data_IF_751926279299
#
_entry.id   IF_751926279299
#
_cell.length_a   1.000
_cell.length_b   1.000
_cell.length_c   1.000
_cell.angle_alpha   90.00
_cell.angle_beta   90.00
_cell.angle_gamma   90.00
#
_symmetry.space_group_name_H-M   'P 1'
#
loop_
_entity.id
_entity.type
_entity.pdbx_description
1 polymer ?
#
# COMPACT_ATOMS: atom_id res chain seq x y z
N UNK A 1 15.84 11.34 -19.18
CA UNK A 1 16.53 9.73 -18.64
C UNK A 1 16.40 9.34 -19.14
N UNK A 2 17.46 8.86 -20.38
CA UNK A 2 17.50 7.36 -21.52
C UNK A 2 17.87 6.60 -20.14
N UNK A 3 16.82 5.74 -19.55
CA UNK A 3 17.46 4.29 -18.87
C UNK A 3 16.69 3.42 -19.42
N UNK A 4 17.16 2.13 -20.08
CA UNK A 4 17.19 0.58 -20.00
C UNK A 4 16.15 0.37 -19.05
N UNK A 5 15.13 -0.28 -19.26
CA UNK A 5 14.12 -1.08 -18.48
C UNK A 5 15.03 -2.99 -18.08
N UNK A 6 15.52 -2.53 -17.11
CA UNK A 6 16.26 -3.91 -16.98
C UNK A 6 15.09 -5.34 -16.14
N UNK A 7 14.58 -4.82 -15.44
CA UNK A 7 13.84 -5.70 -15.18
C UNK A 7 12.66 -5.00 -14.58
N UNK A 8 10.98 -5.91 -15.55
CA UNK A 8 9.94 -5.60 -14.32
C UNK A 8 9.41 -6.95 -13.63
N UNK A 9 8.69 -6.79 -12.09
CA UNK A 9 8.93 -7.64 -11.24
C UNK A 9 7.19 -7.59 -10.83
N UNK A 10 6.47 -8.57 -10.51
CA UNK A 10 5.18 -8.28 -9.26
C UNK A 10 5.02 -9.09 -7.67
N UNK A 11 5.75 -8.03 -6.66
CA UNK A 11 5.98 -8.45 -5.64
C UNK A 11 4.55 -9.06 -5.08
N UNK A 12 4.47 -9.63 -5.03
CA UNK A 12 2.31 -10.37 -4.37
C UNK A 12 2.59 -9.51 -2.65
N UNK A 13 1.06 -9.01 -2.75
CA UNK A 13 0.94 -8.70 -1.58
C UNK A 13 0.13 -9.54 -0.26
N UNK A 14 0.68 -9.90 0.38
CA UNK A 14 -0.05 -11.28 1.31
C UNK A 14 -1.01 -10.68 2.16
N UNK A 15 -2.19 -11.67 1.93
CA UNK A 15 -3.01 -11.77 3.01
C UNK A 15 -4.17 -10.28 2.95
N UNK A 16 -4.39 -10.20 1.59
CA UNK A 16 -5.28 -9.09 0.89
C UNK A 16 -7.03 -9.85 1.23
N UNK A 17 -7.33 -11.23 0.52
CA UNK A 17 -8.18 -11.76 0.47
C UNK A 17 -8.35 -12.10 2.16
N UNK A 18 -7.65 -12.50 3.20
CA UNK A 18 -8.00 -12.21 4.78
C UNK A 18 -8.57 -11.22 5.41
N UNK A 19 -7.65 -9.98 4.81
CA UNK A 19 -8.41 -8.54 5.71
C UNK A 19 -9.80 -8.63 4.92
N UNK A 20 -10.06 -8.59 3.84
CA UNK A 20 -11.52 -8.40 3.17
C UNK A 20 -12.32 -9.59 4.05
N UNK A 21 -12.06 -10.77 4.61
CA UNK A 21 -12.74 -11.26 5.45
C UNK A 21 -13.45 -10.94 6.29
N UNK A 22 -11.81 -10.30 7.46
CA UNK A 22 -12.31 -10.26 8.22
C UNK A 22 -12.94 -8.79 8.42
N UNK A 23 -12.67 -8.07 7.13
CA UNK A 23 -13.75 -6.64 7.16
C UNK A 23 -15.42 -7.05 7.18
N UNK A 24 -15.23 -8.20 5.98
CA UNK A 24 -16.95 -8.69 6.25
C UNK A 24 -17.40 -8.77 7.34
N UNK A 25 -16.73 -9.81 8.45
CA UNK A 25 -17.18 -10.35 9.59
C UNK A 25 -17.61 -8.74 10.69
N UNK A 26 -16.82 -7.96 10.34
CA UNK A 26 -16.69 -6.76 10.96
C UNK A 26 -17.94 -5.90 10.65
N UNK A 27 -18.46 -6.11 9.36
CA UNK A 27 -19.48 -5.35 8.95
C UNK A 27 -20.81 -5.84 9.01
N UNK A 28 -20.62 -7.59 9.47
CA UNK A 28 -22.15 -7.97 9.45
C UNK A 28 -22.23 -8.01 10.81
N UNK A 29 -21.15 -8.21 11.95
CA UNK A 29 -21.47 -7.68 13.16
C UNK A 29 -22.21 -6.34 13.72
N UNK A 30 -21.40 -5.15 12.75
CA UNK A 30 -22.26 -3.87 12.97
C UNK A 30 -23.38 -3.75 12.15
N UNK A 31 -24.34 -4.71 11.61
CA UNK A 31 -25.50 -4.85 10.99
C UNK A 31 -26.40 -5.83 11.97
N UNK A 32 -25.94 -6.75 12.58
CA UNK A 32 -26.58 -7.47 13.55
C UNK A 32 -27.24 -6.48 14.86
N UNK A 33 -25.55 -5.66 15.23
CA UNK A 33 -25.53 -5.05 16.56
C UNK A 33 -25.91 -3.14 16.38
N UNK A 34 -26.28 -2.35 15.09
CA UNK A 34 -26.22 -1.23 15.01
C UNK A 34 -25.83 0.00 16.12
N UNK A 35 -26.39 -0.43 17.33
CA UNK A 35 -26.73 0.66 18.65
C UNK A 35 -25.53 -0.17 19.82
N UNK A 36 -25.10 -1.15 19.69
CA UNK A 36 -24.54 -1.77 20.99
C UNK A 36 -22.81 -2.91 19.96
N UNK A 37 -22.65 -2.79 18.92
CA UNK A 37 -21.72 -3.41 18.43
C UNK A 37 -20.26 -2.24 18.56
N UNK A 38 -20.18 -1.23 19.33
CA UNK A 38 -19.43 -0.46 19.76
C UNK A 38 -18.53 -0.77 21.31
N UNK A 39 -19.48 -1.70 21.74
CA UNK A 39 -19.82 -2.15 23.17
C UNK A 39 -19.49 -3.62 23.61
N UNK A 40 -19.36 -4.29 21.83
CA UNK A 40 -18.48 -5.30 22.10
C UNK A 40 -17.23 -5.12 21.46
N UNK A 41 -16.26 -4.54 22.66
CA UNK A 41 -14.82 -4.32 22.50
C UNK A 41 -13.96 -5.29 22.02
N UNK A 42 -14.10 -6.14 22.52
CA UNK A 42 -13.38 -6.86 22.15
C UNK A 42 -13.62 -8.17 20.91
N UNK A 43 -14.44 -8.51 20.45
CA UNK A 43 -14.67 -8.96 19.04
C UNK A 43 -14.51 -8.00 17.80
N UNK A 44 -14.62 -6.79 17.72
CA UNK A 44 -14.49 -6.02 16.95
C UNK A 44 -13.00 -5.12 17.26
N UNK A 45 -12.36 -4.90 17.94
CA UNK A 45 -10.65 -4.98 18.20
C UNK A 45 -9.93 -6.00 17.57
N UNK A 46 -10.28 -7.41 17.93
CA UNK A 46 -9.77 -8.57 17.36
C UNK A 46 -9.96 -8.77 15.43
N UNK A 47 -10.81 -8.44 15.64
CA UNK A 47 -11.07 -8.75 13.97
C UNK A 47 -10.10 -7.60 13.22
N UNK A 48 -10.56 -6.09 13.56
CA UNK A 48 -9.77 -4.76 13.01
C UNK A 48 -8.94 -4.64 12.83
N UNK A 49 -8.15 -4.79 14.08
CA UNK A 49 -6.51 -5.15 14.99
C UNK A 49 -5.61 -6.17 13.97
N UNK A 50 -6.54 -6.94 13.31
CA UNK A 50 -6.26 -8.27 12.66
C UNK A 50 -6.00 -8.00 11.45
N UNK A 51 -6.91 -7.70 10.82
CA UNK A 51 -6.60 -6.76 9.46
C UNK A 51 -5.47 -5.72 9.33
N UNK A 52 -5.78 -5.07 10.45
CA UNK A 52 -4.76 -3.78 10.41
C UNK A 52 -3.39 -4.40 10.51
N UNK A 53 -2.46 -5.42 11.32
CA UNK A 53 -2.11 -5.94 11.68
C UNK A 53 -1.08 -7.26 10.46
N UNK A 54 -2.33 -7.67 9.69
CA UNK A 54 -2.10 -8.48 8.23
C UNK A 54 -1.37 -7.64 7.35
N UNK A 55 -2.01 -6.19 7.15
CA UNK A 55 -1.74 -5.23 5.91
C UNK A 55 0.04 -4.76 6.57
N UNK A 56 -0.35 -4.10 7.79
CA UNK A 56 1.25 -3.83 7.91
C UNK A 56 2.47 -4.83 7.71
N UNK A 57 2.36 -5.59 8.24
CA UNK A 57 3.34 -7.08 8.16
C UNK A 57 3.32 -7.60 6.68
N UNK A 58 2.60 -7.23 5.73
CA UNK A 58 2.55 -7.38 4.53
C UNK A 58 3.14 -6.21 3.82
N UNK A 59 3.02 -4.99 4.02
CA UNK A 59 3.99 -3.83 4.22
C UNK A 59 5.03 -3.88 4.37
N UNK A 60 5.79 -4.41 5.60
CA UNK A 60 7.22 -4.86 6.23
C UNK A 60 7.68 -5.34 4.88
N UNK A 61 7.53 -6.55 4.80
CA UNK A 61 7.82 -7.71 3.84
C UNK A 61 8.57 -6.47 2.28
N UNK A 62 7.17 -6.26 1.95
CA UNK A 62 7.38 -5.54 0.59
C UNK A 62 8.28 -4.71 0.89
N UNK A 63 8.36 -3.69 1.67
CA UNK A 63 9.62 -2.80 2.03
C UNK A 63 10.57 -3.29 2.21
N UNK A 64 10.96 -4.39 2.97
CA UNK A 64 12.26 -5.30 3.35
C UNK A 64 12.74 -5.29 1.64
N UNK A 65 11.97 -6.01 0.67
CA UNK A 65 12.50 -6.63 0.08
C UNK A 65 12.77 -5.75 -1.48
N UNK A 66 12.04 -4.27 -1.34
CA UNK A 66 12.70 -2.99 -1.91
C UNK A 66 13.82 -2.60 -1.52
N UNK A 67 14.11 -2.27 0.05
CA UNK A 67 15.66 -1.96 0.33
C UNK A 67 16.31 -3.16 0.08
N UNK A 68 16.53 -4.85 0.21
CA UNK A 68 17.34 -5.33 -0.02
C UNK A 68 17.80 -5.37 -1.88
N UNK A 69 16.84 -5.14 -2.76
CA UNK A 69 16.98 -4.79 -4.41
C UNK A 69 17.80 -3.99 -4.31
N UNK A 70 17.37 -2.66 -3.48
CA UNK A 70 18.24 -1.49 -3.87
C UNK A 70 19.48 -1.26 -3.35
N UNK A 71 19.80 -2.20 -1.96
CA UNK A 71 21.02 -2.65 -1.61
C UNK A 71 21.99 -3.05 -2.75
N UNK A 72 21.44 -4.52 -3.22
CA UNK A 72 22.28 -5.41 -3.91
C UNK A 72 22.60 -4.54 -5.67
N UNK A 73 21.71 -3.74 -6.22
CA UNK A 73 22.09 -3.20 -7.14
C UNK A 73 22.78 -1.97 -6.99
N UNK A 74 22.94 -1.41 -5.55
CA UNK A 74 23.19 -0.01 -5.43
C UNK A 74 22.80 1.30 -6.07
N UNK A 75 21.18 0.98 -6.24
CA UNK A 75 20.49 1.74 -6.92
C UNK A 75 19.33 2.97 -6.25
N UNK A 76 18.99 3.85 -6.73
CA UNK A 76 18.15 4.79 -6.00
C UNK A 76 16.79 4.10 -6.22
N UNK A 77 15.94 5.07 -4.86
CA UNK A 77 14.88 4.24 -5.02
C UNK A 77 13.82 5.77 -5.27
N UNK A 78 12.85 5.43 -6.65
CA UNK A 78 11.84 6.38 -7.09
C UNK A 78 10.32 5.93 -6.99
N UNK A 79 9.95 6.80 -6.12
CA UNK A 79 8.27 6.49 -5.73
C UNK A 79 7.45 7.47 -6.56
N UNK A 80 6.41 7.16 -7.50
CA UNK A 80 5.48 8.09 -7.54
C UNK A 80 4.77 8.57 -6.38
N UNK A 81 4.48 10.01 -6.49
CA UNK A 81 3.88 10.54 -5.39
C UNK A 81 2.10 10.48 -5.65
N UNK A 82 1.67 9.60 -4.55
CA UNK A 82 0.41 9.47 -4.43
C UNK A 82 -0.71 10.09 -3.06
N UNK A 83 -0.11 10.84 -3.00
CA UNK A 83 -0.50 11.56 -2.07
C UNK A 83 -2.38 12.01 -2.40
N UNK A 84 -2.29 12.89 -3.76
CA UNK A 84 -3.19 12.64 -4.14
C UNK A 84 -4.46 12.20 -4.61
N UNK A 85 -4.16 10.36 -4.48
CA UNK A 85 -5.27 9.75 -4.82
C UNK A 85 -6.13 9.29 -3.24
N UNK A 86 -5.91 9.77 -2.14
CA UNK A 86 -6.70 9.62 -1.07
C UNK A 86 -8.33 10.83 -1.34
N UNK A 87 -7.68 12.40 -1.80
CA UNK A 87 -8.83 13.28 -2.19
C UNK A 87 -9.44 12.96 -3.39
N UNK A 88 -8.84 12.17 -4.10
CA UNK A 88 -10.09 12.03 -5.36
C UNK A 88 -10.97 10.93 -5.13
N UNK A 89 -10.93 10.43 -3.84
CA UNK A 89 -11.91 9.62 -3.91
C UNK A 89 -12.80 9.35 -2.63
N UNK A 90 -13.14 11.43 -2.74
CA UNK A 90 -13.88 11.55 -1.11
C UNK A 90 -15.58 11.51 -2.05
N UNK A 91 -16.03 11.61 -2.83
CA UNK A 91 -17.06 11.89 -3.36
C UNK A 91 -18.18 10.70 -3.40
N UNK A 92 -17.36 9.47 -2.79
CA UNK A 92 -18.12 8.15 -2.52
C UNK A 92 -17.83 7.34 -1.40
N UNK A 93 -18.95 7.25 -0.50
CA UNK A 93 -18.62 6.89 1.10
C UNK A 93 -18.97 5.77 0.70
N UNK A 94 -19.14 4.87 -0.32
CA UNK A 94 -19.51 3.47 -0.63
C UNK A 94 -17.97 2.59 -0.35
N UNK A 95 -17.07 3.42 -1.13
CA UNK A 95 -15.73 3.33 -1.34
C UNK A 95 -14.15 3.89 -0.06
N UNK A 96 -14.97 4.53 0.86
CA UNK A 96 -13.64 4.91 1.63
C UNK A 96 -13.41 3.48 2.85
N UNK A 97 -13.73 2.40 2.91
CA UNK A 97 -12.87 1.75 3.15
C UNK A 97 -12.13 0.76 2.39
N UNK A 98 -11.89 1.05 1.16
CA UNK A 98 -11.24 -0.09 0.35
C UNK A 98 -9.35 1.10 0.19
N UNK A 99 -9.58 2.27 0.59
CA UNK A 99 -8.81 2.97 0.86
C UNK A 99 -7.79 2.68 2.18
N UNK A 100 -8.66 2.42 3.19
CA UNK A 100 -8.34 1.76 4.21
C UNK A 100 -7.04 0.74 3.92
N UNK A 101 -7.69 -0.25 2.61
CA UNK A 101 -6.78 -1.30 2.44
C UNK A 101 -5.27 -0.96 1.44
N UNK A 102 -5.22 0.42 1.11
CA UNK A 102 -4.73 0.69 0.56
C UNK A 102 -2.75 1.12 0.90
N UNK A 103 -1.94 0.27 0.99
CA UNK A 103 -0.86 0.40 1.98
C UNK A 103 0.31 0.86 0.79
N UNK A 104 0.27 1.66 0.06
CA UNK A 104 1.48 2.17 -0.54
C UNK A 104 2.22 3.12 0.02
N UNK A 105 1.60 4.56 0.81
CA UNK A 105 1.95 4.92 2.21
C UNK A 105 2.70 4.13 2.92
N UNK A 106 2.29 3.37 3.45
CA UNK A 106 3.35 2.61 4.02
C UNK A 106 4.12 1.47 3.81
N UNK A 107 4.02 0.92 2.58
CA UNK A 107 5.19 0.68 1.74
C UNK A 107 6.13 2.11 1.52
N UNK A 108 5.99 2.98 0.98
CA UNK A 108 7.09 3.87 0.61
C UNK A 108 7.69 4.54 1.88
N UNK A 109 6.68 4.52 3.15
CA UNK A 109 7.40 5.20 4.60
C UNK A 109 8.30 4.15 4.71
N UNK A 110 7.71 2.54 5.29
CA UNK A 110 8.89 2.08 5.20
C UNK A 110 10.26 1.49 4.73
N UNK A 111 10.40 2.10 3.33
CA UNK A 111 10.66 2.03 2.29
C UNK A 111 11.96 2.90 2.99
N UNK A 112 11.30 3.88 2.84
CA UNK A 112 12.47 5.18 3.06
C UNK A 112 13.31 5.12 4.37
N UNK A 113 12.51 4.57 5.14
CA UNK A 113 13.55 4.33 6.53
C UNK A 113 14.17 3.23 6.81
N UNK A 114 14.31 2.35 5.84
CA UNK A 114 14.93 1.05 5.45
C UNK A 114 16.11 1.40 4.52
N UNK A 115 16.19 2.36 3.73
CA UNK A 115 17.10 2.42 2.52
C UNK A 115 17.95 3.44 3.44
N UNK A 116 17.62 4.28 3.95
CA UNK A 116 18.32 5.29 5.00
C UNK A 116 19.27 4.45 5.70
N UNK A 117 18.53 3.19 6.23
CA UNK A 117 20.05 2.75 6.95
C UNK A 117 21.08 2.25 5.96
N UNK A 118 21.00 2.27 5.04
CA UNK A 118 21.61 1.58 3.68
C UNK A 118 22.74 3.15 3.16
N UNK A 119 22.57 4.03 3.56
CA UNK A 119 22.70 5.54 2.70
C UNK A 119 22.05 5.83 1.68
N UNK A 120 20.74 4.92 1.39
CA UNK A 120 20.32 5.08 -0.08
C UNK A 120 19.47 6.47 0.03
N UNK A 121 19.02 7.15 -1.04
CA UNK A 121 18.18 7.73 -0.85
C UNK A 121 16.68 7.34 -1.44
N UNK A 122 15.34 7.40 -1.03
CA UNK A 122 14.27 8.06 -1.64
C UNK A 122 14.07 8.75 -2.46
N UNK A 123 13.57 9.26 -3.50
CA UNK A 123 12.88 10.25 -4.12
C UNK A 123 11.67 9.79 -4.50
N UNK A 124 10.52 11.27 -4.45
CA UNK A 124 8.92 10.86 -5.34
C UNK A 124 9.35 11.98 -6.60
N UNK A 125 8.32 11.36 -7.94
CA UNK A 125 7.97 12.15 -8.74
C UNK A 125 6.51 12.10 -9.33
N UNK A 126 5.88 13.09 -9.86
CA UNK A 126 4.76 13.38 -10.44
C UNK A 126 4.65 12.25 -10.71
N UNK A 127 3.08 11.52 -10.26
CA UNK A 127 2.80 10.30 -11.06
C UNK A 127 1.77 10.86 -12.57
N UNK A 128 1.36 12.14 -12.66
CA UNK A 128 0.99 12.58 -13.87
C UNK A 128 1.82 12.43 -15.00
N UNK A 129 0.92 11.55 -15.92
CA UNK A 129 1.18 10.46 -17.29
C UNK A 129 2.65 9.57 -17.31
N UNK A 130 2.42 8.94 -15.96
CA UNK A 130 3.51 8.26 -15.69
C UNK A 130 2.97 6.77 -16.22
N UNK A 131 1.43 6.35 -15.96
CA UNK A 131 0.76 5.29 -16.14
C UNK A 131 -0.11 5.34 -17.47
N UNK A 132 0.06 6.19 -18.08
CA UNK A 132 -0.98 6.29 -19.68
C UNK A 132 -0.38 6.16 -20.26
N UNK A 133 0.99 6.63 -20.58
CA UNK A 133 1.75 6.62 -21.80
C UNK A 133 2.99 5.28 -21.47
N UNK A 134 2.73 4.57 -22.66
CA UNK A 134 3.10 3.32 -23.22
C UNK A 134 4.61 3.87 -23.55
N UNK A 135 5.55 3.10 -22.68
CA UNK A 135 7.29 2.86 -23.32
C UNK A 135 7.65 3.22 -24.71
N UNK A 136 6.50 2.28 -25.32
CA UNK A 136 6.75 2.31 -26.72
C UNK A 136 6.03 3.26 -27.89
N UNK A 137 5.40 3.94 -26.98
CA UNK A 137 4.92 5.16 -28.09
C UNK A 137 6.24 6.18 -27.54
N UNK A 138 6.98 6.53 -27.21
CA UNK A 138 8.25 7.40 -27.03
C UNK A 138 8.91 7.41 -27.49
N UNK A 139 9.32 5.91 -28.44
CA UNK A 139 10.35 6.06 -29.67
C UNK A 139 10.23 6.23 -31.19
N UNK A 140 8.98 6.56 -31.24
CA UNK A 140 8.40 6.71 -32.53
C UNK A 140 8.50 8.77 -32.44
#
# INVERSE_FOLDING_TARGET
MNGSLVAVSITPFKGLKRVLHLKKLSEDLQRKYPNSWRSIKWVRGRWLNKARNILVNSAHRSSKKLAEIAREYRALIVFEDLERLRENGEHCYKLSWEKSLWCYRRVQMFTEYKVMVYGIKAVYVNPAKTSKKSKYLQAL
#
